data_IF_101239053205
#
_entry.id   IF_101239053205
#
_cell.length_a   1.000
_cell.length_b   1.000
_cell.length_c   1.000
_cell.angle_alpha   90.00
_cell.angle_beta   90.00
_cell.angle_gamma   90.00
#
_symmetry.space_group_name_H-M   'P 1'
#
loop_
_entity.id
_entity.type
_entity.pdbx_description
1 polymer ?
#
# COMPACT_ATOMS: atom_id res chain seq x y z
N UNK A 1 19.84 -8.49 22.25
CA UNK A 1 18.97 -8.13 22.29
C UNK A 1 17.39 -8.03 21.02
N UNK A 2 16.36 -8.70 21.49
CA UNK A 2 15.36 -9.25 19.75
C UNK A 2 15.44 -7.96 19.56
N UNK A 3 15.28 -8.49 18.22
CA UNK A 3 14.50 -7.56 16.77
C UNK A 3 13.66 -6.88 17.27
N UNK A 4 13.31 -5.68 17.00
CA UNK A 4 12.04 -4.58 17.23
C UNK A 4 11.00 -5.01 16.13
N UNK A 5 9.91 -5.20 16.20
CA UNK A 5 9.09 -5.54 15.68
C UNK A 5 8.11 -3.91 14.89
N UNK A 6 8.63 -3.93 13.42
CA UNK A 6 8.14 -3.05 12.17
C UNK A 6 6.60 -3.64 12.00
N UNK A 7 5.69 -2.69 12.13
CA UNK A 7 4.66 -3.05 10.96
C UNK A 7 4.95 -2.10 9.76
N UNK A 8 4.35 -2.18 8.88
CA UNK A 8 4.06 -1.15 7.83
C UNK A 8 2.32 -1.40 7.35
N UNK A 9 1.78 -0.56 7.65
CA UNK A 9 0.43 -0.89 7.06
C UNK A 9 0.62 -0.19 5.33
N UNK A 10 0.12 -0.36 4.66
CA UNK A 10 -0.19 0.41 3.03
C UNK A 10 -1.26 0.10 2.23
N UNK A 11 -1.71 1.20 1.62
CA UNK A 11 -2.56 0.36 0.24
C UNK A 11 -1.66 0.76 -1.28
N UNK A 12 -1.72 0.18 -1.77
CA UNK A 12 -0.94 0.33 -3.28
C UNK A 12 -1.29 1.50 -4.11
N UNK A 13 -2.64 2.01 -4.17
CA UNK A 13 -3.36 3.36 -4.04
C UNK A 13 -2.59 4.48 -3.63
N UNK A 14 -1.86 4.83 -2.73
CA UNK A 14 -1.18 5.43 -1.85
C UNK A 14 0.62 5.62 -2.04
N UNK A 15 1.12 6.93 -2.98
CA UNK A 15 2.45 6.76 -3.12
C UNK A 15 3.07 7.35 -2.12
N UNK A 16 2.58 7.63 -0.81
CA UNK A 16 3.49 7.96 0.43
C UNK A 16 3.67 6.42 1.20
N UNK A 17 2.91 5.43 0.82
CA UNK A 17 2.99 4.61 0.93
C UNK A 17 4.27 3.38 0.49
N UNK A 18 4.26 4.08 -0.90
CA UNK A 18 5.19 3.28 -1.21
C UNK A 18 6.81 4.11 -1.02
N UNK A 19 6.65 5.31 -0.96
CA UNK A 19 7.72 5.59 -0.45
C UNK A 19 8.38 4.91 1.14
N UNK A 20 7.46 5.01 1.81
CA UNK A 20 7.91 4.37 2.80
C UNK A 20 8.04 3.27 2.59
N UNK A 21 7.28 2.30 1.91
CA UNK A 21 7.85 0.84 1.74
C UNK A 21 8.81 0.75 1.49
N UNK A 22 9.64 1.62 0.32
CA UNK A 22 11.03 1.45 0.36
C UNK A 22 12.13 1.86 0.83
N UNK A 23 11.90 2.76 1.89
CA UNK A 23 12.97 3.47 2.66
C UNK A 23 12.65 2.00 3.37
N UNK A 24 11.77 1.67 4.40
CA UNK A 24 12.18 0.44 5.10
C UNK A 24 12.89 -0.89 4.50
N UNK A 25 12.49 -1.16 3.24
CA UNK A 25 12.56 -2.52 2.47
C UNK A 25 14.67 -2.09 2.95
N UNK A 26 14.61 -1.17 2.32
CA UNK A 26 16.40 -0.45 2.10
C UNK A 26 16.95 -0.89 3.64
N UNK A 27 16.25 -0.30 4.84
CA UNK A 27 16.46 -0.51 5.96
C UNK A 27 16.55 -1.49 7.21
N UNK A 28 15.68 -2.72 6.38
CA UNK A 28 15.31 -4.03 7.58
C UNK A 28 16.84 -4.58 7.58
N UNK A 29 17.43 -4.39 6.38
CA UNK A 29 18.81 -5.25 6.59
C UNK A 29 19.82 -4.49 7.11
N UNK A 30 19.55 -3.07 7.53
CA UNK A 30 20.83 -2.88 8.25
C UNK A 30 20.28 -2.30 10.38
N UNK A 31 18.92 -2.44 10.03
CA UNK A 31 18.49 -1.81 11.38
C UNK A 31 18.03 -3.19 12.05
N UNK A 32 17.94 -3.60 13.16
CA UNK A 32 17.51 -4.66 14.21
C UNK A 32 15.90 -4.46 14.53
N UNK A 33 15.38 -4.39 13.50
CA UNK A 33 13.77 -4.67 13.13
C UNK A 33 13.59 -5.89 12.38
N UNK A 34 12.55 -6.40 12.97
CA UNK A 34 11.12 -7.60 12.40
C UNK A 34 10.09 -6.91 11.28
N UNK A 35 10.54 -6.56 10.29
CA UNK A 35 9.78 -5.92 9.44
C UNK A 35 8.67 -6.58 8.86
N UNK A 36 7.07 -6.29 8.91
CA UNK A 36 6.00 -6.83 8.62
C UNK A 36 5.03 -5.99 7.18
N UNK A 37 5.50 -6.37 6.49
CA UNK A 37 4.08 -5.78 5.84
C UNK A 37 2.53 -6.25 5.79
N UNK A 38 1.45 -4.92 6.12
CA UNK A 38 -0.07 -4.97 6.82
C UNK A 38 -0.70 -4.48 5.45
N UNK A 39 -0.87 -5.18 4.34
CA UNK A 39 -1.85 -4.86 3.68
C UNK A 39 -3.03 -4.39 4.17
N UNK A 40 -3.47 -2.97 4.22
CA UNK A 40 -4.64 -2.43 4.50
C UNK A 40 -5.60 -1.47 3.59
N UNK A 41 -6.82 -1.85 3.25
CA UNK A 41 -7.91 -0.64 2.37
C UNK A 41 -7.88 0.65 3.10
N UNK A 42 -7.17 1.71 2.06
CA UNK A 42 -7.54 2.96 2.11
C UNK A 42 -8.66 3.21 2.44
N UNK A 43 -9.63 3.20 1.17
CA UNK A 43 -10.94 3.39 1.18
C UNK A 43 -11.98 3.50 2.53
N UNK A 44 -11.40 1.59 2.91
CA UNK A 44 -12.50 1.49 4.62
C UNK A 44 -11.59 2.27 5.35
N UNK A 45 -10.33 3.21 6.13
CA UNK A 45 -9.87 4.00 6.55
C UNK A 45 -11.05 4.62 6.85
N UNK A 46 -10.62 5.79 5.61
CA UNK A 46 -11.38 7.25 5.48
C UNK A 46 -13.03 6.70 5.45
N UNK A 47 -13.72 5.64 5.23
CA UNK A 47 -14.82 5.38 5.48
C UNK A 47 -15.48 5.55 7.08
N UNK A 48 -14.63 5.06 7.30
CA UNK A 48 -14.28 4.38 8.97
C UNK A 48 -13.96 5.49 10.08
N UNK A 49 -13.11 6.09 9.57
CA UNK A 49 -12.99 7.46 10.23
C UNK A 49 -13.33 8.98 9.61
N UNK A 50 -14.38 9.24 8.68
CA UNK A 50 -15.19 10.18 7.94
C UNK A 50 -14.16 10.93 7.32
N UNK A 51 -13.12 10.41 7.79
CA UNK A 51 -12.11 11.48 6.78
C UNK A 51 -12.31 11.50 5.23
N UNK A 52 -11.91 12.91 4.69
CA UNK A 52 -11.84 13.04 3.27
C UNK A 52 -10.59 13.22 2.35
N UNK A 53 -10.38 12.71 1.21
CA UNK A 53 -9.18 12.97 0.66
C UNK A 53 -8.86 14.93 0.59
N UNK A 54 -7.21 15.09 1.53
CA UNK A 54 -6.67 15.91 1.46
C UNK A 54 -6.95 17.48 -0.28
N UNK A 55 -7.11 16.11 -0.88
CA UNK A 55 -6.74 16.65 -2.45
C UNK A 55 -8.49 17.35 -2.48
N UNK A 56 -9.25 17.10 -1.86
CA UNK A 56 -10.41 17.84 -2.12
C UNK A 56 -10.10 19.78 -1.99
N UNK A 57 -9.76 20.04 -1.22
CA UNK A 57 -8.81 21.32 -1.19
C UNK A 57 -7.81 21.64 -2.34
N UNK A 58 -8.10 22.56 -3.58
CA UNK A 58 -7.19 22.57 -4.49
C UNK A 58 -5.70 22.88 -4.35
N UNK A 59 -5.56 23.76 -2.98
CA UNK A 59 -4.17 24.31 -2.83
C UNK A 59 -3.50 23.22 -1.73
N UNK A 60 -4.22 22.59 -1.71
CA UNK A 60 -3.54 21.21 -0.76
C UNK A 60 -3.15 20.16 -1.67
N UNK A 61 -4.21 19.69 -2.68
CA UNK A 61 -3.72 19.14 -3.77
C UNK A 61 -2.64 19.55 -4.55
N UNK A 62 -2.06 20.78 -4.94
CA UNK A 62 -0.90 21.43 -5.67
C UNK A 62 0.11 20.58 -4.83
N UNK A 63 0.12 21.61 -2.96
CA UNK A 63 1.04 20.65 -3.08
C UNK A 63 1.84 19.73 -2.69
N UNK A 64 0.45 18.71 -2.80
CA UNK A 64 0.58 17.07 -2.54
C UNK A 64 1.63 16.95 -3.66
N UNK A 65 1.47 17.14 -4.61
CA UNK A 65 1.89 16.78 -5.88
C UNK A 65 3.13 17.04 -6.39
N UNK A 66 3.88 18.60 -5.45
CA UNK A 66 4.99 18.90 -5.78
C UNK A 66 5.78 18.14 -4.48
N UNK A 67 5.20 17.70 -3.28
CA UNK A 67 6.45 16.75 -2.27
C UNK A 67 6.22 15.50 -3.13
N UNK A 68 5.34 14.37 -3.20
CA UNK A 68 5.59 13.70 -3.98
C UNK A 68 6.44 13.79 -4.99
N UNK A 69 6.67 14.81 -5.90
CA UNK A 69 7.63 15.14 -6.90
C UNK A 69 9.27 14.97 -5.62
N UNK A 70 8.86 15.47 -4.81
CA UNK A 70 10.26 16.00 -4.11
C UNK A 70 10.85 14.65 -3.74
N UNK A 71 9.94 14.14 -2.30
CA UNK A 71 10.41 12.94 -1.94
C UNK A 71 10.50 11.74 -2.60
N UNK A 72 10.03 11.48 -4.10
CA UNK A 72 10.46 10.06 -5.08
C UNK A 72 11.61 10.58 -5.38
N UNK A 73 12.01 11.72 -5.77
CA UNK A 73 13.51 12.52 -5.88
C UNK A 73 14.35 11.85 -5.01
N UNK A 74 14.00 12.34 -3.52
CA UNK A 74 14.76 12.31 -2.58
C UNK A 74 15.36 10.79 -2.25
N UNK A 75 14.24 10.02 -1.94
CA UNK A 75 13.95 8.25 -2.39
C UNK A 75 14.76 7.88 -2.94
N UNK A 76 14.76 8.46 -4.37
CA UNK A 76 14.70 7.40 -5.81
C UNK A 76 14.25 6.09 -5.81
N UNK A 77 12.76 6.62 -5.53
CA UNK A 77 11.65 5.80 -6.02
C UNK A 77 10.92 6.11 -7.59
N UNK A 78 10.83 5.33 -8.39
CA UNK A 78 10.45 6.25 -9.56
C UNK A 78 8.81 6.46 -9.98
N UNK A 79 8.61 7.55 -8.98
CA UNK A 79 7.60 8.02 -9.61
C UNK A 79 6.79 8.77 -10.72
N UNK A 80 6.48 8.32 -11.06
CA UNK A 80 6.19 9.39 -12.51
C UNK A 80 4.59 9.85 -12.03
N UNK A 81 4.27 11.64 -12.46
CA UNK A 81 2.65 12.00 -11.67
C UNK A 81 2.40 12.41 -13.32
N UNK A 82 1.00 11.99 -13.45
CA UNK A 82 -0.09 12.13 -14.81
C UNK A 82 -0.96 13.28 -14.51
N UNK A 83 -1.11 14.44 -15.52
CA UNK A 83 -1.98 15.36 -15.32
C UNK A 83 -3.34 14.52 -14.84
N UNK A 84 -3.83 13.48 -15.47
CA UNK A 84 -5.14 13.21 -14.83
C UNK A 84 -4.61 12.05 -13.13
N UNK A 85 -4.35 12.22 -12.93
CA UNK A 85 -3.68 11.68 -11.59
C UNK A 85 -4.22 11.23 -9.98
N UNK A 86 -6.03 12.61 -10.48
CA UNK A 86 -6.75 12.65 -9.31
C UNK A 86 -7.82 11.51 -9.55
N UNK A 87 -7.92 11.74 -11.20
CA UNK A 87 -8.80 11.23 -11.75
C UNK A 87 -8.57 9.24 -11.62
N UNK A 88 -7.35 8.80 -12.16
CA UNK A 88 -6.96 7.96 -11.73
C UNK A 88 -7.25 7.20 -10.23
N UNK A 89 -6.48 8.16 -9.39
CA UNK A 89 -6.64 7.80 -7.61
C UNK A 89 -8.39 7.45 -7.31
N UNK A 90 -9.27 8.34 -8.08
CA UNK A 90 -10.50 7.97 -7.57
C UNK A 90 -11.31 7.14 -8.28
N UNK A 91 -10.69 7.06 -9.60
CA UNK A 91 -11.27 5.70 -10.40
C UNK A 91 -11.20 4.62 -10.38
N UNK A 92 -9.80 4.33 -10.29
CA UNK A 92 -9.27 2.98 -9.91
C UNK A 92 -9.21 2.49 -8.44
N UNK A 93 -10.44 1.28 -7.76
CA UNK A 93 -10.45 0.85 -6.87
C UNK A 93 -8.96 0.28 -6.65
N UNK A 94 -8.15 0.39 -6.04
CA UNK A 94 -7.56 -1.05 -4.83
C UNK A 94 -7.93 -1.79 -4.47
N UNK A 95 -9.34 -2.46 -3.80
CA UNK A 95 -9.49 -3.22 -3.06
C UNK A 95 -9.34 -4.63 -3.89
N UNK A 96 -9.67 -4.89 -5.31
CA UNK A 96 -9.12 -5.76 -5.98
C UNK A 96 -7.56 -6.17 -5.66
N UNK A 97 -6.86 -5.64 -5.71
CA UNK A 97 -5.28 -5.66 -5.78
C UNK A 97 -5.21 -5.79 -4.29
N UNK A 98 -5.59 -5.04 -2.94
CA UNK A 98 -5.26 -5.18 -1.90
C UNK A 98 -5.67 -6.55 -1.51
N UNK A 99 -7.14 -7.30 -1.86
CA UNK A 99 -7.08 -8.34 -1.27
C UNK A 99 -6.50 -9.59 -2.30
N UNK A 100 -6.26 -8.58 -3.13
CA UNK A 100 -4.90 -10.27 -4.00
C UNK A 100 -3.69 -10.11 -3.21
N UNK A 101 -2.75 -8.98 -2.69
CA UNK A 101 -2.10 -9.20 -1.88
C UNK A 101 -2.16 -9.40 -0.41
N UNK A 102 -3.30 -9.32 0.53
CA UNK A 102 -4.09 -10.28 1.10
C UNK A 102 -3.45 -11.94 1.36
N UNK A 103 -4.64 -12.52 -0.08
CA UNK A 103 -4.25 -13.55 -0.25
C UNK A 103 -3.04 -14.08 -0.73
N UNK A 104 -2.18 -13.66 -0.49
CA UNK A 104 -0.54 -13.63 -1.25
C UNK A 104 0.27 -13.86 0.33
N UNK A 105 0.19 -12.47 1.12
CA UNK A 105 0.58 -12.27 2.90
C UNK A 105 0.01 -13.85 3.94
N UNK A 106 -1.49 -14.44 3.53
CA UNK A 106 -1.61 -15.26 3.90
C UNK A 106 -1.44 -16.58 3.93
N UNK A 107 -0.91 -17.05 2.10
CA UNK A 107 -0.20 -18.29 2.11
C UNK A 107 0.72 -18.38 1.45
N UNK A 108 1.54 -17.38 0.94
CA UNK A 108 2.73 -17.20 0.31
C UNK A 108 3.84 -15.71 0.58
N UNK A 109 3.76 -15.59 1.85
CA UNK A 109 4.59 -13.97 2.32
C UNK A 109 5.52 -13.92 1.62
N UNK A 110 6.46 -15.00 0.97
CA UNK A 110 7.74 -14.12 0.25
C UNK A 110 7.35 -13.49 -1.17
N UNK A 111 5.99 -13.44 -1.49
CA UNK A 111 5.42 -12.52 -2.68
C UNK A 111 5.27 -11.17 -2.62
N UNK A 112 4.86 -10.75 -0.83
CA UNK A 112 4.30 -10.06 -0.13
C UNK A 112 4.99 -8.28 -1.07
N UNK A 113 6.16 -8.62 -0.72
CA UNK A 113 7.10 -7.63 -1.42
C UNK A 113 7.42 -7.22 -2.75
N UNK A 114 7.68 -7.93 -3.25
CA UNK A 114 7.76 -8.11 -4.53
C UNK A 114 6.09 -7.41 -5.34
N UNK A 115 5.25 -8.27 -5.25
CA UNK A 115 3.65 -7.86 -5.61
C UNK A 115 3.29 -6.57 -5.40
N UNK A 116 3.43 -6.08 -3.87
CA UNK A 116 3.21 -4.49 -3.40
C UNK A 116 4.33 -3.49 -4.48
N UNK A 117 5.49 -4.06 -4.91
CA UNK A 117 6.41 -3.16 -5.43
C UNK A 117 5.49 -3.02 -7.14
N UNK A 118 5.36 -4.41 -7.76
CA UNK A 118 4.92 -4.16 -8.81
C UNK A 118 3.42 -3.21 -9.33
N UNK A 119 2.75 -3.56 -8.49
CA UNK A 119 1.10 -2.71 -7.81
C UNK A 119 2.10 -1.33 -7.92
N UNK A 120 2.71 -0.70 -7.35
CA UNK A 120 2.97 0.49 -7.07
C UNK A 120 3.60 1.25 -8.28
N UNK A 121 4.49 0.34 -9.07
CA UNK A 121 5.30 0.41 -10.64
C UNK A 121 4.09 0.49 -11.78
N UNK A 122 3.15 -0.39 -11.55
CA UNK A 122 2.08 0.11 -12.36
C UNK A 122 0.98 1.14 -12.44
N UNK A 123 1.01 1.18 -11.24
CA UNK A 123 -0.09 2.73 -10.73
C UNK A 123 0.65 3.79 -10.98
N UNK A 124 1.82 4.20 -10.69
CA UNK A 124 2.70 5.48 -10.09
C UNK A 124 4.02 5.81 -11.15
N UNK A 125 4.22 4.48 -12.15
CA UNK A 125 5.30 4.81 -12.99
C UNK A 125 4.59 4.65 -14.46
N UNK A 126 3.97 3.49 -14.59
CA UNK A 126 3.13 2.91 -15.87
C UNK A 126 2.22 3.74 -15.94
N UNK A 127 1.68 4.41 -15.00
CA UNK A 127 0.38 5.21 -14.90
C UNK A 127 -1.05 3.80 -15.37
N UNK A 128 -0.56 2.67 -15.40
CA UNK A 128 -1.60 1.54 -15.88
C UNK A 128 -2.70 1.51 -14.71
N UNK A 129 -4.33 0.70 -15.20
CA UNK A 129 -4.72 0.26 -14.05
C UNK A 129 -4.69 -0.91 -13.01
N UNK A 130 -4.92 -0.63 -12.31
CA UNK A 130 -4.96 -2.01 -11.08
C UNK A 130 -6.12 -2.89 -10.38
N UNK A 131 -7.31 -2.29 -10.70
CA UNK A 131 -8.68 -2.67 -10.88
C UNK A 131 -9.06 -4.24 -11.68
N UNK A 132 -8.53 -3.96 -12.15
CA UNK A 132 -9.48 -5.18 -13.24
C UNK A 132 -8.01 -6.51 -13.16
N UNK A 133 -8.68 -7.60 -13.23
CA UNK A 133 -8.09 -9.17 -12.97
C UNK A 133 -6.82 -9.00 -14.16
N UNK A 134 -6.95 -8.43 -15.06
CA UNK A 134 -6.05 -8.76 -16.25
C UNK A 134 -4.86 -8.05 -15.87
N UNK A 135 -5.02 -6.75 -15.37
CA UNK A 135 -3.98 -5.75 -14.05
C UNK A 135 -3.49 -6.83 -13.31
N UNK A 136 -4.24 -7.02 -12.33
CA UNK A 136 -3.30 -8.40 -11.12
C UNK A 136 -2.28 -9.83 -12.19
N UNK A 137 -2.88 -9.88 -12.84
CA UNK A 137 -2.18 -11.10 -14.24
C UNK A 137 -0.94 -10.69 -14.42
N UNK A 138 -0.88 -9.87 -15.14
CA UNK A 138 0.39 -8.82 -15.44
C UNK A 138 1.19 -8.62 -14.11
N UNK A 139 0.47 -7.99 -13.00
CA UNK A 139 1.81 -7.99 -12.19
C UNK A 139 2.19 -8.94 -11.40
N UNK A 140 1.02 -10.14 -11.49
CA UNK A 140 1.63 -11.37 -11.18
C UNK A 140 2.95 -12.20 -11.10
N UNK A 141 2.42 -12.00 -13.13
CA UNK A 141 3.65 -12.62 -13.98
C UNK A 141 4.98 -11.49 -13.48
N UNK A 142 5.06 -10.36 -13.05
CA UNK A 142 5.92 -9.26 -13.12
C UNK A 142 6.44 -9.36 -11.33
N UNK A 143 6.00 -9.72 -10.97
CA UNK A 143 6.06 -10.39 -9.65
C UNK A 143 7.15 -11.72 -9.38
N UNK A 144 6.93 -12.42 -10.29
CA UNK A 144 7.63 -13.81 -10.46
C UNK A 144 6.43 -14.92 -10.26
N UNK A 145 5.17 -15.10 -9.98
CA UNK A 145 4.29 -15.90 -9.57
C UNK A 145 4.15 -16.88 -10.60
N UNK A 146 4.27 -18.11 -10.92
CA UNK A 146 3.77 -18.86 -11.77
C UNK A 146 1.84 -18.22 -11.97
N UNK A 147 1.89 -19.47 -12.91
CA UNK A 147 0.29 -19.10 -14.00
C UNK A 147 -0.79 -19.79 -12.86
N UNK A 148 -0.04 -20.85 -12.57
CA UNK A 148 -0.92 -22.18 -11.23
C UNK A 148 -1.34 -21.27 -9.67
N UNK A 149 -0.30 -20.80 -9.23
CA UNK A 149 -0.40 -20.17 -8.18
C UNK A 149 -1.10 -18.76 -8.39
N UNK A 150 -0.39 -18.12 -9.18
CA UNK A 150 -1.83 -16.62 -9.59
C UNK A 150 -3.05 -17.13 -9.26
N UNK A 151 -3.47 -18.02 -10.17
CA UNK A 151 -4.96 -18.48 -10.33
C UNK A 151 -5.80 -18.45 -8.74
N UNK A 152 -4.98 -19.80 -7.99
CA UNK A 152 -5.37 -20.17 -6.74
C UNK A 152 -5.86 -18.56 -5.67
N UNK A 153 -4.54 -17.55 -6.29
CA UNK A 153 -4.77 -16.67 -5.29
C UNK A 153 -6.08 -15.64 -5.87
N UNK A 154 -5.82 -15.67 -7.19
CA UNK A 154 -7.54 -14.78 -7.36
C UNK A 154 -9.06 -15.60 -7.42
N UNK A 155 -8.67 -16.65 -7.09
CA UNK A 155 -10.03 -17.13 -6.63
C UNK A 155 -10.09 -17.21 -5.00
N UNK A 156 -8.87 -17.25 -4.26
CA UNK A 156 -8.81 -16.81 -2.92
C UNK A 156 -9.94 -14.86 -2.67
N UNK A 157 -9.30 -14.21 -3.43
CA UNK A 157 -10.06 -12.67 -3.28
C UNK A 157 -11.14 -12.49 -3.01
N UNK A 158 -11.95 -13.62 -3.90
CA UNK A 158 -13.71 -13.52 -3.25
C UNK A 158 -14.14 -14.35 -1.79
N UNK A 159 -13.11 -15.07 -1.26
CA UNK A 159 -13.16 -15.82 -0.43
C UNK A 159 -13.81 -14.80 0.92
N UNK A 160 -14.39 -15.08 2.22
CA UNK A 160 -14.79 -14.47 3.34
C UNK A 160 -13.70 -14.70 4.16
N UNK A 161 -12.74 -15.30 3.89
CA UNK A 161 -11.47 -15.29 4.72
C UNK A 161 -10.28 -14.24 4.12
N UNK A 162 -10.10 -13.78 3.08
CA UNK A 162 -9.49 -12.75 2.91
C UNK A 162 -10.26 -11.60 2.80
N UNK A 163 -11.28 -11.32 2.68
CA UNK A 163 -12.44 -10.06 3.05
C UNK A 163 -12.16 -9.56 4.09
N UNK A 164 -12.06 -10.81 5.42
CA UNK A 164 -12.23 -10.58 6.92
C UNK A 164 -10.67 -10.12 7.13
N UNK A 165 -9.75 -10.70 6.53
CA UNK A 165 -8.48 -10.49 7.12
C UNK A 165 -7.96 -9.02 6.79
N UNK A 166 -8.80 -8.72 5.41
CA UNK A 166 -8.30 -7.29 5.04
C UNK A 166 -9.20 -6.19 5.56
N UNK A 167 -10.43 -6.55 6.24
CA UNK A 167 -11.14 -5.53 7.15
C UNK A 167 -10.60 -5.47 8.03
N UNK A 168 -9.72 -6.84 8.92
CA UNK A 168 -9.76 -6.40 9.87
C UNK A 168 -8.40 -6.14 10.81
N UNK A 169 -7.56 -6.17 9.42
CA UNK A 169 -5.68 -5.48 9.13
C UNK A 169 -6.40 -4.05 9.36
N UNK A 170 -7.04 -3.56 8.40
CA UNK A 170 -7.88 -2.08 8.33
C UNK A 170 -8.56 -1.36 9.44
N UNK A 171 -9.35 -2.30 10.25
CA UNK A 171 -9.55 -1.73 11.58
C UNK A 171 -8.61 -1.90 12.88
N UNK A 172 -7.62 -2.34 12.34
CA UNK A 172 -6.61 -2.28 13.85
C UNK A 172 -5.18 -1.35 13.30
N UNK A 173 -5.40 -0.72 11.63
CA UNK A 173 -4.93 0.36 11.19
C UNK A 173 -5.38 1.92 12.15
N UNK A 174 -7.14 1.40 12.24
CA UNK A 174 -8.25 2.71 12.28
C UNK A 174 -7.30 2.79 13.81
N UNK A 175 -7.47 1.53 14.68
CA UNK A 175 -7.32 1.63 16.21
C UNK A 175 -6.14 1.90 16.91
N UNK A 176 -4.85 2.34 15.61
CA UNK A 176 -4.20 2.87 15.95
C UNK A 176 -3.68 4.51 15.82
N UNK A 177 -4.94 4.59 15.42
CA UNK A 177 -5.33 6.37 14.99
C UNK A 177 -4.74 6.95 13.33
N UNK A 178 -4.92 5.86 13.19
CA UNK A 178 -4.15 5.95 11.46
C UNK A 178 -5.19 6.44 10.65
N UNK A 179 -5.62 7.83 11.03
CA UNK A 179 -7.00 8.28 10.64
C UNK A 179 -6.73 9.87 9.30
N UNK A 180 -5.91 10.32 9.28
CA UNK A 180 -5.98 11.69 8.81
C UNK A 180 -4.22 12.71 8.56
N UNK A 181 -4.15 12.89 7.40
CA UNK A 181 -2.78 13.81 7.39
C UNK A 181 -1.17 13.79 7.78
N UNK A 182 -0.49 14.38 7.44
CA UNK A 182 0.97 13.50 7.16
C UNK A 182 1.64 13.02 8.42
N UNK A 183 1.39 11.82 8.80
CA UNK A 183 1.38 11.59 10.37
C UNK A 183 2.91 10.15 10.11
N UNK A 184 4.49 9.82 10.00
CA UNK A 184 4.64 9.17 10.14
C UNK A 184 4.69 8.76 11.63
N UNK A 185 3.91 8.06 12.11
CA UNK A 185 3.54 7.38 13.76
C UNK A 185 4.90 6.26 13.92
N UNK A 186 5.44 7.29 15.03
CA UNK A 186 6.47 6.66 15.77
C UNK A 186 5.83 5.86 16.82
N UNK A 187 5.18 5.24 17.29
CA UNK A 187 5.24 4.42 18.43
C UNK A 187 6.34 3.75 19.14
N UNK A 188 6.92 4.00 20.45
CA UNK A 188 8.43 3.31 20.98
C UNK A 188 6.71 3.24 22.38
N UNK A 189 6.40 1.59 22.36
CA UNK A 189 6.24 1.41 23.53
C UNK A 189 5.62 -0.48 23.32
N UNK A 190 6.25 -0.82 21.95
CA UNK A 190 5.37 -2.06 21.97
C UNK A 190 5.19 -2.58 20.23
N UNK A 191 5.02 -1.56 19.54
CA UNK A 191 4.59 -1.87 18.26
C UNK A 191 5.14 -0.49 17.52
N UNK A 192 5.72 -0.71 16.44
CA UNK A 192 6.42 0.60 15.47
C UNK A 192 5.62 0.58 14.33
N UNK A 193 4.35 0.89 14.41
CA UNK A 193 3.54 0.71 13.12
C UNK A 193 3.88 1.91 12.27
N UNK A 194 4.22 1.56 10.95
CA UNK A 194 4.71 2.76 9.95
C UNK A 194 3.23 2.74 9.01
N UNK A 195 2.81 3.76 9.04
CA UNK A 195 1.96 4.16 7.59
C UNK A 195 2.30 5.24 7.25
N UNK A 196 2.68 4.81 5.84
CA UNK A 196 2.46 6.85 4.60
C UNK A 196 1.08 6.51 4.00
N UNK A 197 0.29 6.99 4.99
CA UNK A 197 -1.20 7.14 4.32
C UNK A 197 -1.02 8.73 4.19
N UNK A 198 -1.08 9.93 2.74
CA UNK A 198 -1.60 10.51 2.69
C UNK A 198 -2.52 10.19 1.29
N UNK A 199 -3.45 10.37 1.60
CA UNK A 199 -4.78 11.54 0.67
C UNK A 199 -6.17 10.78 1.08
#
# INVERSE_FOLDING_TARGET
>A
MGRVLVELFYDVVSPYSWLGFEVLCRYQHIWNIDLRFRPAFLGGIMQSTGNKPPAMLPKRAEYLLKDIKRMAKYYQVPVTLSEDVFQRILGNSSLGAMRFITAADMTQPKYLEPLSREFWLRFWSQHEDISQVESILAVAEKAGLSSELTQKLLEMISSPAVKNRLKETTEEAVKYGLGCLPLWHMLTGNLISFLALIV
#
